data_IF_932869270909
#
_entry.id   IF_932869270909
#
_cell.length_a   1.000
_cell.length_b   1.000
_cell.length_c   1.000
_cell.angle_alpha   90.00
_cell.angle_beta   90.00
_cell.angle_gamma   90.00
#
_symmetry.space_group_name_H-M   'P 1'
#
loop_
_entity.id
_entity.type
_entity.pdbx_description
1 polymer ?
#
# COMPACT_ATOMS: atom_id res chain seq x y z
N UNK A 1 -6.67 52.34 17.72
CA UNK A 1 -8.23 52.34 18.57
C UNK A 1 -9.16 52.82 17.22
N UNK A 2 -9.64 51.64 16.91
CA UNK A 2 -8.93 50.04 16.60
C UNK A 2 -10.44 49.23 15.69
N UNK A 3 -10.45 48.60 14.80
CA UNK A 3 -9.04 47.37 14.42
C UNK A 3 -9.26 47.05 13.33
N UNK A 4 -8.06 46.43 12.57
CA UNK A 4 -8.15 45.54 10.91
C UNK A 4 -8.57 44.27 11.44
N UNK A 5 -9.57 43.45 10.97
CA UNK A 5 -9.79 41.92 11.05
C UNK A 5 -8.93 41.75 9.71
N UNK A 6 -7.23 41.28 9.98
CA UNK A 6 -7.23 40.14 9.30
C UNK A 6 -7.27 39.00 9.37
N UNK A 7 -8.41 37.83 8.42
CA UNK A 7 -8.70 36.42 8.47
C UNK A 7 -7.28 35.98 7.62
N UNK A 8 -6.54 35.94 8.56
CA UNK A 8 -5.56 34.71 8.02
C UNK A 8 -5.78 33.39 7.82
N UNK A 9 -6.89 32.72 7.00
CA UNK A 9 -7.06 31.71 7.39
C UNK A 9 -6.00 31.40 5.98
N UNK A 10 -4.73 30.77 6.91
CA UNK A 10 -3.64 30.18 6.26
C UNK A 10 -4.29 28.17 6.18
N UNK A 11 -4.71 27.77 5.44
CA UNK A 11 -5.48 26.89 5.21
C UNK A 11 -4.13 26.00 5.05
N UNK A 12 -3.75 25.30 5.52
CA UNK A 12 -2.66 24.30 5.21
C UNK A 12 -2.72 23.36 3.97
N UNK A 13 -2.53 23.08 3.51
CA UNK A 13 -3.00 22.63 2.04
C UNK A 13 -2.99 20.88 2.37
N UNK A 14 -4.23 19.99 2.50
CA UNK A 14 -4.26 18.47 2.51
C UNK A 14 -3.44 17.71 2.96
N UNK A 15 -3.70 17.73 4.27
CA UNK A 15 -3.61 16.23 5.22
C UNK A 15 -4.45 15.65 4.87
N UNK A 16 -3.87 14.44 3.82
CA UNK A 16 -4.80 13.69 2.90
C UNK A 16 -5.56 13.28 4.51
N UNK A 17 -6.95 12.72 4.51
CA UNK A 17 -7.24 12.11 5.89
C UNK A 17 -7.05 10.81 4.97
N UNK A 18 -6.71 10.18 6.41
CA UNK A 18 -6.33 8.29 6.12
C UNK A 18 -7.35 7.44 6.05
N UNK A 19 -8.32 7.88 6.66
CA UNK A 19 -9.28 6.60 6.64
C UNK A 19 -10.00 6.92 5.44
N UNK A 20 -10.36 8.36 4.53
CA UNK A 20 -10.57 8.11 3.47
C UNK A 20 -9.44 7.70 2.35
N UNK A 21 -8.57 7.27 2.42
CA UNK A 21 -7.38 6.85 1.75
C UNK A 21 -7.50 5.53 2.18
N UNK A 22 -7.70 4.25 3.30
CA UNK A 22 -8.31 3.37 3.71
C UNK A 22 -9.63 2.81 2.65
N UNK A 23 -10.80 3.84 2.92
CA UNK A 23 -12.15 3.37 2.07
C UNK A 23 -11.47 3.75 0.66
N UNK A 24 -10.71 4.33 -0.34
CA UNK A 24 -10.43 4.34 -1.68
C UNK A 24 -9.38 3.33 -1.66
N UNK A 25 -8.76 2.56 -0.75
CA UNK A 25 -7.71 1.59 -0.99
C UNK A 25 -8.70 0.03 -1.05
N UNK A 26 -9.97 0.27 -0.15
CA UNK A 26 -10.93 -1.18 -0.85
C UNK A 26 -11.14 -1.20 -2.60
N UNK A 27 -11.12 0.02 -3.51
CA UNK A 27 -11.67 0.08 -4.45
C UNK A 27 -10.24 0.28 -5.69
N UNK A 28 -9.12 0.97 -5.43
CA UNK A 28 -8.42 0.93 -6.27
C UNK A 28 -6.61 1.17 -5.78
N UNK A 29 -5.80 0.91 -6.59
CA UNK A 29 -4.48 1.32 -5.98
C UNK A 29 -4.44 2.07 -5.71
N UNK A 30 -3.66 2.80 -4.15
CA UNK A 30 -2.96 3.78 -3.76
C UNK A 30 -2.09 4.74 -4.79
N UNK A 31 -1.85 6.03 -4.97
CA UNK A 31 -0.60 6.35 -5.51
C UNK A 31 0.34 6.77 -4.36
N UNK A 32 1.70 6.67 -5.02
CA UNK A 32 2.85 6.84 -4.25
C UNK A 32 2.72 7.93 -2.94
N UNK A 33 2.28 9.23 -3.48
CA UNK A 33 2.39 9.85 -1.89
C UNK A 33 0.81 9.58 -0.71
N UNK A 34 -0.41 8.96 -1.21
CA UNK A 34 -1.26 8.70 -0.22
C UNK A 34 -0.40 7.21 0.33
N UNK A 35 0.51 6.20 0.01
CA UNK A 35 1.44 5.44 0.16
C UNK A 35 2.37 5.65 1.44
N UNK A 36 2.92 6.86 0.83
CA UNK A 36 3.38 7.45 1.97
C UNK A 36 3.07 8.36 3.15
N UNK A 37 2.15 8.85 2.79
CA UNK A 37 1.54 9.22 4.03
C UNK A 37 0.91 7.93 4.81
N UNK A 38 0.29 6.69 4.51
CA UNK A 38 -0.19 6.16 5.50
C UNK A 38 1.33 5.48 6.46
N UNK A 39 2.33 5.15 5.80
CA UNK A 39 3.53 4.70 6.21
C UNK A 39 4.33 5.75 7.15
N UNK A 40 4.25 6.94 6.55
CA UNK A 40 4.31 7.88 7.87
C UNK A 40 3.51 8.27 9.34
N UNK A 41 2.11 8.04 8.99
CA UNK A 41 1.31 8.31 10.18
C UNK A 41 1.44 6.78 10.76
N UNK A 42 1.92 5.56 10.75
CA UNK A 42 1.51 4.05 11.15
C UNK A 42 1.10 4.10 12.16
N UNK A 43 2.00 4.90 13.34
CA UNK A 43 1.60 5.40 14.87
C UNK A 43 0.25 5.51 14.99
N UNK A 44 -0.30 5.69 14.11
CA UNK A 44 -2.15 6.53 14.38
C UNK A 44 -2.89 5.11 13.88
N UNK A 45 -1.98 3.88 13.31
CA UNK A 45 -3.12 2.92 12.42
C UNK A 45 -2.29 1.70 13.33
N UNK A 46 -4.09 0.70 13.21
CA UNK A 46 -3.33 -0.96 13.80
C UNK A 46 -2.30 -1.20 13.12
N UNK A 47 -0.93 -1.74 13.63
CA UNK A 47 -0.34 -2.59 13.28
C UNK A 47 -0.65 -4.56 13.45
N UNK A 48 -0.66 -5.18 12.58
CA UNK A 48 -0.85 -6.46 12.79
C UNK A 48 -0.31 -7.30 12.90
N UNK A 49 -0.21 -8.31 14.37
CA UNK A 49 1.04 -9.03 14.71
C UNK A 49 0.96 -10.04 13.58
N UNK A 50 -0.31 -10.79 12.94
CA UNK A 50 0.09 -11.93 12.29
C UNK A 50 -0.97 -11.74 10.93
N UNK A 51 -0.52 -12.55 9.92
CA UNK A 51 -0.79 -12.36 8.36
C UNK A 51 -2.63 -12.52 8.51
N UNK A 52 -3.42 -12.32 7.85
CA UNK A 52 -5.09 -13.02 7.65
C UNK A 52 -4.49 -14.17 6.45
N UNK A 53 -5.26 -15.00 7.13
CA UNK A 53 -5.78 -15.95 5.95
C UNK A 53 -6.16 -15.87 4.43
N UNK A 54 -6.36 -15.65 3.27
CA UNK A 54 -6.54 -15.34 2.37
C UNK A 54 -7.42 -14.14 2.72
N UNK A 55 -6.62 -12.79 2.26
CA UNK A 55 -7.60 -11.82 2.55
C UNK A 55 -8.53 -11.48 1.66
N UNK A 56 -9.54 -10.91 1.54
CA UNK A 56 -9.94 -10.05 -0.22
C UNK A 56 -9.50 -9.43 -0.61
N UNK A 57 -9.82 -8.82 -1.77
CA UNK A 57 -9.59 -7.31 -2.64
C UNK A 57 -10.27 -6.57 -1.51
N UNK A 58 -9.20 -5.20 -1.54
CA UNK A 58 -9.58 -4.36 -1.08
C UNK A 58 -8.86 -3.97 0.46
N UNK A 59 -8.56 -5.34 0.56
CA UNK A 59 -7.74 -5.38 2.45
C UNK A 59 -6.89 -4.62 2.01
N UNK A 60 -6.39 -4.15 3.30
CA UNK A 60 -5.14 -3.49 3.88
C UNK A 60 -4.43 -3.68 4.71
N UNK A 61 -3.16 -3.62 5.08
CA UNK A 61 -2.63 -4.04 6.53
C UNK A 61 -1.10 -3.32 6.65
N UNK A 62 -0.93 -3.30 7.29
CA UNK A 62 -0.32 -2.34 8.15
C UNK A 62 0.91 -3.38 8.93
N UNK A 63 2.34 -4.02 8.88
CA UNK A 63 3.21 -4.56 9.77
C UNK A 63 4.51 -3.94 9.91
N UNK A 64 4.91 -4.00 11.31
CA UNK A 64 6.43 -4.06 11.57
C UNK A 64 7.04 -5.41 11.08
N UNK A 65 7.79 -4.80 10.11
CA UNK A 65 8.62 -6.51 9.27
C UNK A 65 9.58 -6.97 9.96
N UNK A 66 10.69 -6.23 10.97
CA UNK A 66 11.45 -6.55 12.20
C UNK A 66 10.52 -7.55 13.13
N UNK A 67 8.87 -7.59 13.45
CA UNK A 67 8.45 -8.45 14.33
C UNK A 67 7.94 -9.61 13.42
N UNK A 68 6.62 -9.33 12.35
CA UNK A 68 6.02 -10.16 11.74
C UNK A 68 6.77 -10.28 10.46
N UNK A 69 7.75 -11.27 11.14
CA UNK A 69 8.90 -11.24 10.09
C UNK A 69 7.76 -12.40 8.64
N UNK A 70 7.07 -13.29 8.92
CA UNK A 70 5.95 -14.05 8.11
C UNK A 70 4.67 -13.43 7.10
N UNK A 71 4.54 -12.22 7.54
CA UNK A 71 3.69 -11.28 6.81
C UNK A 71 3.14 -11.21 5.14
N UNK A 72 4.39 -12.28 4.46
CA UNK A 72 3.32 -12.82 3.20
C UNK A 72 2.98 -13.86 3.15
N UNK A 73 2.48 -14.92 4.31
CA UNK A 73 2.04 -16.25 4.34
C UNK A 73 0.62 -15.74 4.85
N UNK A 74 0.10 -15.16 3.77
CA UNK A 74 -1.04 -15.08 3.84
C UNK A 74 -2.22 -15.91 3.14
N UNK A 75 -1.79 -17.22 2.69
CA UNK A 75 -2.52 -18.72 2.13
C UNK A 75 -3.32 -18.32 1.07
N UNK A 76 -2.72 -17.15 0.10
CA UNK A 76 -3.05 -17.07 -1.14
C UNK A 76 -1.91 -18.00 -1.82
N UNK A 77 -2.17 -18.71 -3.25
CA UNK A 77 -1.62 -19.12 -4.38
C UNK A 77 -0.46 -17.89 -5.04
N UNK A 78 0.50 -17.66 -4.74
CA UNK A 78 0.96 -16.80 -5.56
C UNK A 78 1.57 -17.32 -6.94
N UNK A 79 1.86 -16.75 -8.00
CA UNK A 79 2.34 -17.22 -9.60
C UNK A 79 3.93 -17.43 -8.58
N UNK A 80 4.22 -18.75 -9.08
CA UNK A 80 5.81 -19.74 -8.90
C UNK A 80 6.86 -18.84 -10.17
N UNK A 81 8.01 -19.12 -9.31
CA UNK A 81 8.89 -19.27 -10.23
C UNK A 81 9.31 -20.69 -11.22
N UNK A 82 9.71 -20.74 -12.02
CA UNK A 82 9.22 -21.91 -13.09
C UNK A 82 10.41 -23.47 -12.33
N UNK A 83 11.05 -22.66 -10.89
CA UNK A 83 11.50 -23.96 -10.22
C UNK A 83 10.28 -23.80 -9.05
N UNK A 84 9.46 -23.68 -8.88
CA UNK A 84 8.27 -24.07 -8.12
C UNK A 84 8.58 -23.71 -6.70
N UNK A 85 9.39 -23.08 -6.42
CA UNK A 85 9.56 -23.02 -4.64
C UNK A 85 9.28 -21.57 -4.44
N UNK A 86 9.21 -21.02 -4.93
CA UNK A 86 8.96 -19.27 -4.41
C UNK A 86 8.47 -18.74 -5.16
N UNK A 87 7.49 -17.90 -4.97
CA UNK A 87 6.91 -16.95 -5.29
C UNK A 87 7.49 -15.89 -6.93
N UNK A 88 6.57 -15.90 -7.80
CA UNK A 88 7.10 -14.74 -8.82
C UNK A 88 7.22 -13.49 -8.69
N UNK A 89 7.63 -12.80 -6.97
CA UNK A 89 7.58 -11.18 -6.71
C UNK A 89 8.30 -10.55 -7.62
N UNK A 90 7.68 -9.85 -8.38
CA UNK A 90 8.02 -8.77 -9.12
C UNK A 90 8.50 -7.36 -7.98
N UNK A 91 9.51 -6.38 -8.36
CA UNK A 91 10.17 -5.77 -7.60
C UNK A 91 10.55 -4.41 -8.07
N UNK A 92 9.48 -3.50 -7.58
CA UNK A 92 9.99 -1.72 -8.11
C UNK A 92 10.17 -0.89 -7.50
N UNK A 93 12.14 -0.25 -7.55
CA UNK A 93 11.84 1.04 -6.70
C UNK A 93 10.95 2.26 -7.50
N UNK A 94 9.96 3.05 -6.55
CA UNK A 94 9.70 4.14 -6.99
C UNK A 94 9.80 5.46 -6.50
N UNK A 95 9.83 6.34 -7.56
CA UNK A 95 10.12 7.68 -7.47
C UNK A 95 9.40 8.54 -6.80
N UNK A 96 9.87 9.62 -5.99
CA UNK A 96 8.98 11.00 -6.68
C UNK A 96 10.03 12.19 -6.81
N UNK A 97 9.93 12.33 -8.37
CA UNK A 97 10.51 13.24 -9.10
C UNK A 97 11.67 12.36 -9.25
N UNK A 98 13.06 12.73 -9.07
CA UNK A 98 14.38 11.97 -9.24
C UNK A 98 14.85 10.71 -8.60
N UNK A 99 14.07 10.90 -6.54
CA UNK A 99 14.97 10.25 -6.11
C UNK A 99 13.81 8.92 -5.58
N UNK A 100 14.48 7.89 -5.02
CA UNK A 100 13.58 6.88 -4.91
C UNK A 100 13.44 6.47 -3.33
N UNK A 101 11.41 6.32 -3.39
CA UNK A 101 11.21 6.68 -1.79
C UNK A 101 10.61 5.50 -1.63
N UNK A 102 10.14 4.44 -2.22
CA UNK A 102 9.49 3.26 -1.77
C UNK A 102 10.01 2.25 -2.68
N UNK A 103 10.28 0.74 -1.77
CA UNK A 103 10.31 0.01 -2.35
C UNK A 103 8.76 -0.73 -2.59
N UNK A 104 8.17 -1.00 -3.84
CA UNK A 104 7.00 -1.93 -4.01
C UNK A 104 7.54 -3.22 -4.68
N UNK A 105 7.24 -4.15 -4.25
CA UNK A 105 7.05 -5.82 -4.49
C UNK A 105 5.79 -5.67 -4.74
N UNK A 106 5.31 -6.57 -6.25
CA UNK A 106 4.37 -7.17 -6.29
C UNK A 106 4.20 -8.54 -6.61
N UNK A 107 3.13 -9.43 -6.43
CA UNK A 107 2.93 -11.08 -6.67
C UNK A 107 1.21 -10.80 -7.12
N UNK A 108 1.05 -11.74 -8.22
CA UNK A 108 -0.11 -12.28 -9.06
C UNK A 108 -0.37 -13.55 -8.49
N UNK A 109 -1.81 -13.69 -8.46
CA UNK A 109 -2.19 -14.67 -8.18
C UNK A 109 -2.12 -15.87 -9.32
N UNK A 110 -1.88 -17.19 -8.87
CA UNK A 110 -1.69 -18.47 -9.29
C UNK A 110 -2.81 -18.60 -10.37
N UNK A 111 -3.92 -18.96 -9.99
CA UNK A 111 -5.34 -19.18 -10.28
C UNK A 111 -5.98 -18.01 -10.72
N UNK A 112 -5.81 -17.00 -9.96
CA UNK A 112 -6.30 -15.40 -10.58
C UNK A 112 -5.61 -14.34 -10.89
N UNK A 113 -4.84 -14.53 -12.46
CA UNK A 113 -3.72 -13.15 -12.40
C UNK A 113 -4.51 -11.77 -11.59
N UNK A 114 -5.51 -11.67 -12.01
CA UNK A 114 -6.03 -10.07 -11.76
C UNK A 114 -6.61 -9.92 -10.48
N UNK A 115 -6.32 -10.62 -9.24
CA UNK A 115 -5.91 -10.64 -7.87
C UNK A 115 -4.35 -10.55 -7.77
N UNK A 116 -3.99 -9.21 -7.66
CA UNK A 116 -2.74 -8.87 -6.99
C UNK A 116 -2.59 -8.40 -5.70
N UNK A 117 -0.98 -9.09 -4.87
CA UNK A 117 -0.60 -8.40 -3.44
C UNK A 117 0.43 -6.99 -3.47
N UNK A 118 0.22 -6.03 -3.64
CA UNK A 118 1.42 -5.18 -3.25
C UNK A 118 1.85 -5.11 -1.87
N UNK A 119 3.33 -4.53 -1.82
CA UNK A 119 4.00 -4.91 0.07
C UNK A 119 4.93 -3.80 -0.63
N UNK A 120 4.44 -2.46 -0.09
CA UNK A 120 5.55 -1.35 0.07
C UNK A 120 6.07 -0.87 1.40
N UNK A 121 7.25 -0.51 1.47
CA UNK A 121 7.75 0.03 2.39
C UNK A 121 8.95 1.03 1.79
N UNK A 122 9.25 2.32 2.82
CA UNK A 122 9.81 3.52 2.21
C UNK A 122 11.53 2.94 2.39
N UNK A 123 12.22 3.53 2.13
CA UNK A 123 13.63 3.83 1.99
C UNK A 123 14.28 4.56 3.21
N UNK A 124 13.47 5.76 3.40
CA UNK A 124 13.95 6.71 4.76
C UNK A 124 13.78 5.43 5.90
N UNK A 125 14.79 5.54 6.43
CA UNK A 125 15.45 4.83 7.90
C UNK A 125 14.52 4.31 8.56
N UNK A 126 13.83 5.65 8.95
CA UNK A 126 12.84 5.50 10.29
C UNK A 126 11.30 4.89 9.66
N UNK A 127 11.06 5.13 8.54
CA UNK A 127 9.90 4.32 8.19
C UNK A 127 10.02 3.20 7.82
N UNK A 128 11.03 3.00 6.86
CA UNK A 128 11.71 1.32 6.45
C UNK A 128 11.26 0.15 6.92
N UNK A 129 10.91 0.09 8.49
CA UNK A 129 10.69 -0.85 9.27
C UNK A 129 9.40 -1.70 9.25
N UNK A 130 8.59 -0.61 8.80
CA UNK A 130 6.64 -0.98 8.23
C UNK A 130 6.31 -0.93 6.79
N UNK A 131 6.06 -2.09 6.50
CA UNK A 131 5.27 -2.30 5.36
C UNK A 131 3.63 -2.23 5.18
N UNK A 132 3.16 -1.43 3.88
CA UNK A 132 1.69 -2.08 4.47
C UNK A 132 1.57 -3.12 3.02
N UNK A 133 0.74 -4.04 3.16
CA UNK A 133 0.52 -5.24 2.33
C UNK A 133 -1.40 -4.83 1.51
N UNK A 134 -1.39 -4.75 0.98
CA UNK A 134 -2.74 -3.99 -0.10
C UNK A 134 -3.02 -5.35 -1.16
N UNK A 135 -4.29 -5.40 -1.13
CA UNK A 135 -4.69 -6.58 -2.03
C UNK A 135 -5.71 -5.96 -2.35
N UNK A 136 -5.85 -6.15 -4.21
CA UNK A 136 -6.57 -5.71 -4.91
C UNK A 136 -6.68 -6.53 -5.71
N UNK A 137 -8.43 -7.03 -6.58
CA UNK A 137 -8.83 -7.34 -7.74
C UNK A 137 -8.60 -6.35 -8.34
N UNK A 138 -8.10 -6.67 -10.18
CA UNK A 138 -8.67 -5.82 -10.99
C UNK A 138 -9.76 -6.57 -11.45
N UNK A 139 -10.53 -5.61 -11.71
CA UNK A 139 -11.89 -5.91 -12.42
C UNK A 139 -11.63 -5.74 -14.03
N UNK A 140 -11.60 -6.56 -14.82
CA UNK A 140 -11.44 -6.65 -16.28
C UNK A 140 -11.61 -5.36 -16.37
N UNK A 141 -11.35 -4.32 -17.23
CA UNK A 141 -11.84 -3.24 -17.77
C UNK A 141 -12.70 -3.71 -18.80
N UNK A 142 -14.53 -3.78 -18.35
CA UNK A 142 -15.42 -3.71 -19.44
C UNK A 142 -15.35 -3.49 -20.82
N UNK A 143 -14.65 -4.06 -21.73
CA UNK A 143 -14.42 -4.14 -22.87
C UNK A 143 -14.76 -3.24 -24.08
N UNK A 144 -13.82 -2.38 -24.67
CA UNK A 144 -14.39 -1.41 -25.30
C UNK A 144 -15.10 -2.42 -25.96
N UNK A 145 -16.29 -1.60 -26.61
CA UNK A 145 -17.44 -2.04 -27.50
C UNK A 145 -16.57 -1.58 -28.88
N UNK A 146 -16.63 -3.26 -29.61
CA UNK A 146 -16.13 -2.90 -30.70
C UNK A 146 -17.45 -2.91 -31.89
#
# INVERSE_FOLDING_TARGET
MDESPETSRSGHPNSLDIEKLLLEAQHRWLSLAEICEILRNYKKLRIASEPSNKPPSGSVFLFNRKVTKIFRKDGHNWQRKENGKLAKEGHKKCKAGSIDVLHCYYALGEENKNFQRRCYSMLEKDFSHIVLVHYLELTPSSEMNL
#
